data_IF_833955238102
#
_entry.id   IF_833955238102
#
_cell.length_a   1.000
_cell.length_b   1.000
_cell.length_c   1.000
_cell.angle_alpha   90.00
_cell.angle_beta   90.00
_cell.angle_gamma   90.00
#
_symmetry.space_group_name_H-M   'P 1'
#
loop_
_entity.id
_entity.type
_entity.pdbx_description
1 polymer ?
#
# COMPACT_ATOMS: atom_id res chain seq x y z
N UNK A 1 -5.48 -2.36 -11.58
CA UNK A 1 -4.44 -1.10 -11.27
C UNK A 1 -3.97 -0.98 -10.37
N UNK A 2 -2.67 -0.18 -10.42
CA UNK A 2 -1.74 -0.20 -9.59
C UNK A 2 -1.75 1.52 -9.07
N UNK A 3 -1.65 1.44 -8.11
CA UNK A 3 -1.68 2.72 -6.99
C UNK A 3 -0.92 2.95 -6.06
N UNK A 4 -0.67 4.02 -5.79
CA UNK A 4 -0.08 4.51 -4.50
C UNK A 4 -0.99 5.74 -3.46
N UNK A 5 -1.24 5.61 -2.19
CA UNK A 5 -1.74 6.82 -1.64
C UNK A 5 -0.85 7.10 -0.51
N UNK A 6 -1.15 8.11 -0.03
CA UNK A 6 -0.77 8.51 1.45
C UNK A 6 -1.50 8.19 2.45
N UNK A 7 -1.69 8.80 3.21
CA UNK A 7 -2.35 8.91 4.86
C UNK A 7 -3.47 9.81 4.52
N UNK A 8 -3.46 10.61 3.94
CA UNK A 8 -4.61 11.44 3.50
C UNK A 8 -5.65 10.83 2.46
N UNK A 9 -5.24 10.01 1.96
CA UNK A 9 -6.33 8.79 1.02
C UNK A 9 -6.10 9.68 -0.16
N UNK A 10 -5.11 10.76 -0.31
CA UNK A 10 -4.78 10.89 -1.67
C UNK A 10 -3.79 10.21 -2.55
N UNK A 11 -4.23 10.13 -4.26
CA UNK A 11 -3.90 9.20 -4.99
C UNK A 11 -2.29 10.19 -5.51
N UNK A 12 -1.46 9.70 -5.63
CA UNK A 12 0.07 10.01 -5.34
C UNK A 12 1.06 9.37 -6.93
N UNK A 13 0.33 8.57 -7.33
CA UNK A 13 0.80 7.66 -8.24
C UNK A 13 0.21 6.83 -9.03
N UNK A 14 -0.11 6.11 -10.44
CA UNK A 14 -1.18 5.23 -10.71
C UNK A 14 -0.94 4.55 -12.11
N UNK A 15 -0.81 3.30 -12.08
CA UNK A 15 -0.79 2.63 -12.89
C UNK A 15 -1.71 2.30 -13.97
N UNK A 16 -2.65 2.07 -14.67
CA UNK A 16 -3.83 2.10 -15.42
C UNK A 16 -3.88 2.01 -17.09
N UNK A 17 -4.59 0.35 -17.06
CA UNK A 17 -4.46 -0.35 -18.72
C UNK A 17 -3.93 -1.57 -18.57
N UNK A 18 -3.37 -2.07 -17.67
CA UNK A 18 -2.79 -3.72 -17.57
C UNK A 18 -4.27 -4.58 -17.73
N UNK A 19 -4.21 -5.65 -18.27
CA UNK A 19 -5.50 -6.14 -18.19
C UNK A 19 -5.31 -7.28 -16.51
N UNK A 20 -6.37 -7.33 -15.81
CA UNK A 20 -6.51 -7.90 -14.90
C UNK A 20 -5.65 -9.50 -14.33
N UNK A 21 -5.24 -10.38 -15.59
CA UNK A 21 -4.53 -11.39 -15.17
C UNK A 21 -3.11 -10.81 -15.10
N UNK A 22 -2.46 -9.83 -15.10
CA UNK A 22 -1.23 -9.43 -15.16
C UNK A 22 -0.69 -9.29 -14.31
N UNK A 23 0.42 -9.73 -13.59
CA UNK A 23 0.74 -10.05 -11.47
C UNK A 23 1.20 -8.64 -11.43
N UNK A 24 1.08 -8.07 -10.21
CA UNK A 24 1.20 -6.89 -9.50
C UNK A 24 3.04 -6.63 -9.69
N UNK A 25 3.77 -7.51 -9.40
CA UNK A 25 4.73 -7.15 -9.64
C UNK A 25 5.86 -6.98 -10.96
N UNK A 26 4.79 -7.37 -12.20
CA UNK A 26 5.07 -7.17 -13.51
C UNK A 26 4.29 -5.64 -14.06
N UNK A 27 3.26 -5.03 -13.23
CA UNK A 27 3.01 -3.85 -13.21
C UNK A 27 4.28 -2.95 -13.19
N UNK A 28 4.31 -3.45 -11.75
CA UNK A 28 5.23 -2.25 -10.75
C UNK A 28 6.59 -2.39 -11.38
N UNK A 29 7.31 -3.73 -11.90
CA UNK A 29 8.22 -3.26 -12.94
C UNK A 29 8.57 -2.90 -13.95
N UNK A 30 7.51 -2.40 -14.47
CA UNK A 30 7.33 -1.81 -16.04
C UNK A 30 6.53 -0.45 -15.45
N UNK A 31 6.46 0.48 -13.93
CA UNK A 31 5.92 1.79 -13.79
C UNK A 31 7.27 2.30 -13.92
N UNK A 32 6.66 3.74 -13.94
CA UNK A 32 7.83 5.14 -13.56
C UNK A 32 8.27 5.21 -11.95
N UNK A 33 7.34 4.88 -11.06
CA UNK A 33 7.72 4.57 -9.87
C UNK A 33 8.82 3.73 -9.61
N UNK A 34 8.71 2.42 -10.46
CA UNK A 34 10.11 1.54 -10.27
C UNK A 34 10.95 1.72 -10.61
N UNK A 35 11.41 2.74 -11.49
CA UNK A 35 12.46 3.75 -11.86
C UNK A 35 13.46 4.03 -10.86
N UNK A 36 12.30 5.31 -10.87
CA UNK A 36 12.48 6.29 -9.93
C UNK A 36 13.21 5.63 -8.22
N UNK A 37 12.03 4.69 -7.63
CA UNK A 37 13.11 4.28 -6.31
C UNK A 37 14.25 3.50 -7.29
N UNK A 38 14.71 2.97 -7.73
CA UNK A 38 15.71 2.02 -8.29
C UNK A 38 16.98 2.91 -8.68
N UNK A 39 16.92 4.55 -9.23
CA UNK A 39 17.42 5.36 -8.98
C UNK A 39 17.46 6.72 -8.15
N UNK A 40 17.46 6.15 -6.84
CA UNK A 40 17.22 6.94 -5.96
C UNK A 40 16.38 8.51 -6.04
N UNK A 41 15.62 8.05 -6.80
CA UNK A 41 15.09 9.64 -7.31
C UNK A 41 13.71 9.61 -7.03
N UNK A 42 13.00 8.32 -5.90
CA UNK A 42 11.56 8.52 -5.45
C UNK A 42 11.18 9.64 -4.44
N UNK A 43 11.97 9.62 -3.89
CA UNK A 43 11.86 10.13 -2.44
C UNK A 43 12.86 11.58 -2.72
N UNK A 44 12.32 12.68 -2.59
CA UNK A 44 13.23 13.75 -2.42
C UNK A 44 13.29 14.89 -1.40
N UNK A 45 14.85 15.23 -0.87
CA UNK A 45 15.25 15.89 0.42
C UNK A 45 16.07 14.61 0.87
N UNK A 46 17.12 15.08 2.21
CA UNK A 46 17.42 13.85 3.13
C UNK A 46 16.52 13.73 4.01
N UNK A 47 15.85 12.64 3.99
CA UNK A 47 14.69 12.10 5.41
C UNK A 47 14.98 10.69 5.31
N UNK A 48 16.19 10.93 6.30
CA UNK A 48 16.78 9.57 6.45
C UNK A 48 16.60 9.43 7.77
N UNK A 49 16.14 8.49 8.66
CA UNK A 49 16.17 8.16 10.18
C UNK A 49 17.60 7.13 10.48
N UNK A 50 18.25 6.82 11.69
CA UNK A 50 19.00 6.11 11.99
C UNK A 50 18.12 5.23 13.09
N UNK A 51 17.55 3.82 13.03
CA UNK A 51 16.91 3.17 13.56
C UNK A 51 17.88 2.10 13.57
N UNK A 52 18.10 2.06 14.99
CA UNK A 52 19.37 0.50 15.25
C UNK A 52 20.81 0.46 14.70
N UNK A 53 20.98 1.40 14.44
CA UNK A 53 22.50 1.67 13.36
C UNK A 53 22.36 1.34 12.23
N UNK A 54 20.85 0.90 11.78
CA UNK A 54 20.49 0.98 9.98
C UNK A 54 19.74 2.77 9.36
N UNK A 55 20.54 3.01 8.47
CA UNK A 55 19.72 4.48 7.99
C UNK A 55 18.81 4.03 7.22
N UNK A 56 17.46 4.61 7.56
CA UNK A 56 16.38 4.23 7.29
C UNK A 56 15.74 5.72 6.29
N UNK A 57 15.70 5.47 5.32
CA UNK A 57 14.90 6.33 4.12
C UNK A 57 13.33 6.15 4.19
N UNK A 58 12.73 7.35 3.87
CA UNK A 58 11.23 6.85 3.21
C UNK A 58 11.12 5.36 2.57
N UNK A 59 9.87 5.00 2.61
CA UNK A 59 9.27 3.91 2.01
C UNK A 59 8.19 3.74 1.20
N UNK A 60 7.97 3.21 0.68
CA UNK A 60 6.55 2.64 0.40
C UNK A 60 6.16 1.26 0.63
N UNK A 61 4.89 1.08 1.22
CA UNK A 61 4.18 -0.23 1.64
C UNK A 61 3.92 -0.66 0.71
N UNK A 62 4.30 -2.08 0.30
CA UNK A 62 3.88 -2.76 -0.92
C UNK A 62 2.76 -4.14 -0.41
N UNK A 63 2.15 -4.61 -1.02
CA UNK A 63 1.44 -5.92 -1.75
C UNK A 63 2.70 -7.14 -0.91
N UNK A 64 2.42 -8.30 -0.06
CA UNK A 64 3.20 -9.70 -0.09
C UNK A 64 3.87 -10.07 -1.75
N UNK A 65 2.74 -9.31 -2.31
CA UNK A 65 2.90 -10.37 -4.22
C UNK A 65 4.02 -8.73 -4.75
N UNK A 66 4.57 -8.03 -3.85
CA UNK A 66 5.58 -7.26 -4.76
C UNK A 66 7.20 -8.00 -4.12
N UNK A 67 8.68 -7.49 -4.77
CA UNK A 67 9.75 -7.35 -4.28
C UNK A 67 10.02 -6.47 -3.37
N UNK A 68 10.61 -7.40 -2.44
CA UNK A 68 11.33 -6.32 -1.47
C UNK A 68 12.56 -5.73 -1.63
N UNK A 69 12.72 -4.08 -1.78
CA UNK A 69 13.57 -3.41 -1.99
C UNK A 69 13.87 -2.14 -1.43
N UNK A 70 14.87 -1.47 -1.58
CA UNK A 70 15.35 -0.55 -0.09
C UNK A 70 13.96 0.70 -0.24
N UNK A 71 13.32 0.92 -1.24
CA UNK A 71 12.27 1.91 -1.37
C UNK A 71 10.88 1.41 -1.02
N UNK A 72 10.98 -0.04 -1.22
CA UNK A 72 9.35 -0.64 -1.26
C UNK A 72 9.50 -1.89 0.11
N UNK A 73 8.42 -1.79 1.13
CA UNK A 73 8.61 -2.71 2.37
C UNK A 73 7.43 -3.62 1.64
N UNK A 74 7.57 -4.62 2.18
CA UNK A 74 6.61 -6.20 2.08
C UNK A 74 6.92 -6.70 3.58
N UNK A 75 5.80 -7.58 4.09
CA UNK A 75 5.62 -8.36 5.09
C UNK A 75 6.23 -9.46 5.28
N UNK A 76 7.19 -9.78 6.18
CA UNK A 76 7.73 -11.25 6.22
C UNK A 76 6.40 -12.39 5.72
N UNK A 77 6.64 -13.20 4.69
CA UNK A 77 5.94 -14.37 4.25
C UNK A 77 5.74 -15.39 5.63
N UNK A 78 4.77 -15.93 4.96
CA UNK A 78 4.02 -16.91 5.67
C UNK A 78 4.85 -18.50 5.83
N UNK A 79 5.40 -18.24 7.00
CA UNK A 79 6.64 -19.86 6.74
C UNK A 79 6.57 -20.55 7.84
N UNK A 80 6.97 -21.72 8.38
CA UNK A 80 6.77 -22.24 9.54
C UNK A 80 7.52 -21.29 10.74
N UNK A 81 8.82 -20.65 10.32
CA UNK A 81 9.53 -20.32 10.78
C UNK A 81 9.23 -19.13 11.17
N UNK A 82 8.10 -18.14 11.32
CA UNK A 82 7.54 -17.40 11.53
C UNK A 82 7.73 -16.50 12.55
N UNK A 83 8.57 -15.69 13.27
CA UNK A 83 8.61 -15.03 14.72
C UNK A 83 7.49 -14.06 15.32
N UNK A 84 7.22 -14.47 16.51
CA UNK A 84 6.06 -13.01 17.17
C UNK A 84 6.52 -11.74 16.70
N UNK A 85 7.67 -11.83 16.64
CA UNK A 85 8.48 -10.49 16.05
C UNK A 85 8.13 -9.85 14.54
N UNK A 86 7.78 -10.80 13.92
CA UNK A 86 7.63 -10.78 12.28
C UNK A 86 6.19 -10.79 12.09
N UNK A 87 5.57 -11.60 13.09
CA UNK A 87 3.82 -10.89 13.13
C UNK A 87 3.45 -9.73 13.37
N UNK A 88 3.98 -9.46 14.54
CA UNK A 88 3.62 -7.70 15.20
C UNK A 88 4.29 -7.06 13.95
N UNK A 89 5.34 -6.95 13.55
CA UNK A 89 5.68 -6.17 12.20
C UNK A 89 4.62 -6.16 11.18
N UNK A 90 4.14 -8.02 10.82
CA UNK A 90 3.47 -7.79 9.79
C UNK A 90 1.95 -7.12 10.04
N UNK A 91 1.56 -7.09 11.59
CA UNK A 91 0.07 -6.72 12.04
C UNK A 91 0.19 -4.96 11.50
N UNK A 92 1.21 -4.45 12.36
CA UNK A 92 2.01 -3.25 12.01
C UNK A 92 1.57 -2.38 10.39
N UNK A 93 2.41 -3.21 9.58
CA UNK A 93 2.50 -3.17 8.27
C UNK A 93 0.83 -3.03 7.73
N UNK A 94 -0.10 -4.02 8.07
CA UNK A 94 -1.26 -4.44 7.71
C UNK A 94 -2.34 -2.80 8.38
N UNK A 95 -1.89 -2.42 9.27
CA UNK A 95 -2.80 -1.39 9.91
C UNK A 95 -2.14 -0.02 8.90
N UNK A 96 -0.98 -0.08 8.93
CA UNK A 96 -0.85 1.31 7.88
C UNK A 96 -1.71 1.38 6.52
N UNK A 97 -1.33 -0.24 5.57
CA UNK A 97 -2.34 -0.56 4.50
C UNK A 97 -3.27 -0.22 4.62
N UNK A 98 -3.94 -0.19 5.61
CA UNK A 98 -5.71 -0.15 5.95
C UNK A 98 -6.05 1.38 4.98
N UNK A 99 -5.00 2.17 4.70
CA UNK A 99 -5.42 3.50 4.39
C UNK A 99 -5.72 3.61 2.69
N UNK A 100 -4.68 2.66 2.26
CA UNK A 100 -5.44 1.51 0.65
C UNK A 100 -6.81 1.70 0.61
N UNK A 101 -7.73 0.51 1.38
CA UNK A 101 -8.40 -0.16 1.27
C UNK A 101 -9.99 1.33 1.11
N UNK A 102 -9.32 2.24 2.45
CA UNK A 102 -10.27 3.41 3.10
C UNK A 102 -10.21 4.66 2.03
N UNK A 103 -8.79 4.79 1.26
CA UNK A 103 -9.02 5.54 -0.22
C UNK A 103 -9.91 4.87 -1.48
N UNK A 104 -9.56 3.54 -1.50
CA UNK A 104 -10.17 2.97 -2.71
C UNK A 104 -11.75 2.76 -2.21
N UNK A 105 -12.23 2.32 -1.30
CA UNK A 105 -13.05 2.65 -0.80
C UNK A 105 -14.12 3.70 -0.75
N UNK A 106 -13.76 4.94 -0.44
CA UNK A 106 -13.56 6.67 -0.22
C UNK A 106 -13.88 7.08 -2.23
N UNK A 107 -12.76 6.74 -2.79
CA UNK A 107 -13.01 6.42 -4.37
C UNK A 107 -14.34 5.66 -4.89
N UNK A 108 -14.40 4.45 -4.58
CA UNK A 108 -16.00 3.98 -5.12
C UNK A 108 -16.88 4.20 -4.66
N UNK A 109 -17.08 5.13 -3.20
CA UNK A 109 -18.13 5.14 -2.81
C UNK A 109 -18.48 6.87 -3.23
N UNK A 110 -17.83 7.61 -3.65
CA UNK A 110 -18.02 9.29 -4.84
C UNK A 110 -18.62 8.37 -6.08
N UNK A 111 -17.70 7.58 -6.80
CA UNK A 111 -17.86 7.41 -8.01
C UNK A 111 -18.58 5.80 -8.55
N UNK A 112 -19.61 5.59 -7.73
CA UNK A 112 -20.57 4.44 -7.68
C UNK A 112 -20.86 3.64 -8.89
N UNK A 113 -20.18 4.44 -10.31
CA UNK A 113 -20.30 3.29 -11.26
C UNK A 113 -19.18 2.60 -11.16
N UNK A 114 -18.15 2.57 -10.77
CA UNK A 114 -17.17 1.22 -10.25
C UNK A 114 -17.79 0.49 -9.08
N UNK A 115 -18.62 0.08 -7.98
CA UNK A 115 -19.34 -0.80 -7.87
C UNK A 115 -19.86 -1.50 -9.05
N UNK A 116 -20.02 -1.50 -10.13
CA UNK A 116 -20.86 -2.09 -11.05
C UNK A 116 -20.00 -2.37 -12.26
N UNK A 117 -20.37 -3.20 -12.71
CA UNK A 117 -19.64 -3.66 -14.50
C UNK A 117 -20.09 -2.80 -14.89
N UNK A 118 -18.52 -2.39 -15.81
CA UNK A 118 -18.85 -1.00 -16.70
C UNK A 118 -18.87 -1.84 -17.79
N UNK A 119 -19.79 -1.14 -18.60
CA UNK A 119 -20.23 -1.59 -19.99
C UNK A 119 -19.30 -0.33 -20.99
N UNK A 120 -18.02 -0.52 -20.92
CA UNK A 120 -17.46 0.52 -21.72
C UNK A 120 -16.22 -0.13 -22.46
N UNK A 121 -16.09 0.12 -23.54
CA UNK A 121 -14.30 -0.78 -24.13
C UNK A 121 -13.00 0.11 -23.17
N UNK A 122 -12.37 -0.26 -23.53
CA UNK A 122 -11.06 -0.81 -22.32
C UNK A 122 -10.70 1.23 -22.45
N UNK A 123 -9.97 1.41 -23.43
CA UNK A 123 -9.80 2.72 -23.59
C UNK A 123 -10.47 3.86 -22.43
N UNK A 124 -11.98 4.04 -22.85
CA UNK A 124 -12.77 4.60 -22.23
C UNK A 124 -12.68 4.87 -20.55
N UNK A 125 -12.83 3.18 -20.11
CA UNK A 125 -12.63 2.36 -18.72
C UNK A 125 -11.14 3.33 -18.17
N UNK A 126 -10.08 3.25 -18.70
CA UNK A 126 -9.00 3.53 -18.21
C UNK A 126 -8.96 4.95 -17.97
N UNK A 127 -9.30 6.17 -19.09
CA UNK A 127 -9.76 7.62 -18.88
C UNK A 127 -10.75 7.63 -17.78
N UNK A 128 -11.63 6.83 -17.58
CA UNK A 128 -12.78 6.96 -16.88
C UNK A 128 -11.86 7.30 -15.51
N UNK A 129 -11.18 5.94 -15.07
CA UNK A 129 -10.70 5.47 -14.19
C UNK A 129 -9.47 6.99 -13.89
N UNK A 130 -8.67 7.36 -14.61
CA UNK A 130 -7.65 8.58 -14.13
C UNK A 130 -8.30 9.21 -14.00
N UNK A 131 -9.25 9.46 -15.04
CA UNK A 131 -10.06 10.75 -14.10
C UNK A 131 -10.77 11.01 -12.72
N UNK A 132 -11.31 10.11 -12.42
CA UNK A 132 -12.02 9.84 -11.10
C UNK A 132 -11.19 10.03 -10.62
N UNK A 133 -10.05 9.26 -10.30
CA UNK A 133 -8.74 9.44 -9.34
C UNK A 133 -8.44 10.86 -9.45
N UNK A 134 -8.26 11.47 -10.47
CA UNK A 134 -7.65 12.83 -10.04
C UNK A 134 -8.76 14.07 -9.53
N UNK A 135 -9.72 13.56 -9.69
CA UNK A 135 -11.54 14.37 -9.20
C UNK A 135 -11.40 13.89 -7.67
N UNK A 136 -11.29 12.69 -7.55
CA UNK A 136 -11.25 12.42 -5.72
C UNK A 136 -9.68 12.84 -5.29
N UNK A 137 -8.99 13.07 -5.73
CA UNK A 137 -7.33 13.72 -5.05
C UNK A 137 -8.34 15.13 -4.84
N UNK A 138 -8.64 16.07 -5.78
CA UNK A 138 -9.36 17.35 -5.38
C UNK A 138 -10.36 17.30 -4.88
N UNK A 139 -11.05 16.57 -4.32
CA UNK A 139 -12.16 16.39 -3.72
C UNK A 139 -11.32 16.09 -2.18
N UNK A 140 -10.72 15.24 -1.64
CA UNK A 140 -10.08 15.05 -0.71
C UNK A 140 -9.35 16.95 -0.06
N UNK A 141 -8.27 17.12 -1.50
CA UNK A 141 -7.60 18.64 -1.00
C UNK A 141 -8.53 20.10 -0.33
N UNK A 142 -9.75 19.50 -0.75
CA UNK A 142 -10.51 20.35 -0.55
C UNK A 142 -11.54 20.30 0.61
N UNK A 143 -10.93 19.10 1.28
CA UNK A 143 -11.39 18.73 2.73
C UNK A 143 -13.27 18.53 2.34
N UNK A 144 -13.67 18.82 1.04
CA UNK A 144 -15.26 17.77 1.18
C UNK A 144 -15.39 16.19 1.72
N UNK A 145 -16.37 16.71 2.42
CA UNK A 145 -16.71 15.27 3.38
C UNK A 145 -16.94 13.91 2.44
N UNK A 146 -16.89 12.63 3.22
CA UNK A 146 -17.68 11.28 2.48
C UNK A 146 -18.61 11.53 3.34
N UNK A 147 -20.02 11.02 2.45
CA UNK A 147 -21.31 10.24 2.91
C UNK A 147 -21.07 9.17 3.06
N UNK A 148 -21.46 8.90 4.95
CA UNK A 148 -21.30 7.60 5.31
C UNK A 148 -22.25 6.55 4.31
N UNK A 149 -23.32 6.99 3.98
CA UNK A 149 -24.11 5.96 2.56
C UNK A 149 -23.70 5.85 1.93
N UNK A 150 -22.69 6.53 1.26
CA UNK A 150 -21.95 6.11 -0.11
C UNK A 150 -21.35 4.47 0.37
N UNK A 151 -20.19 4.81 1.60
CA UNK A 151 -19.77 3.55 1.80
C UNK A 151 -20.75 2.40 2.41
N UNK A 152 -21.62 2.18 2.09
CA UNK A 152 -22.49 1.21 2.27
C UNK A 152 -22.22 -0.16 1.44
N UNK A 153 -23.11 0.41 0.09
CA UNK A 153 -22.57 -0.51 -1.33
C UNK A 153 -21.36 -0.81 -1.45
N UNK A 154 -20.26 0.25 -0.84
CA UNK A 154 -18.80 -0.23 -0.94
C UNK A 154 -18.29 -1.61 -0.09
N UNK A 155 -18.86 -1.61 1.43
CA UNK A 155 -18.94 -2.77 2.16
C UNK A 155 -19.47 -3.62 1.99
N UNK A 156 -20.43 -4.06 1.24
CA UNK A 156 -21.37 -5.48 1.00
C UNK A 156 -20.39 -5.81 -0.23
N UNK A 157 -20.21 -4.79 -1.03
CA UNK A 157 -19.32 -5.13 -2.49
C UNK A 157 -17.73 -6.16 -2.09
N UNK A 158 -17.20 -5.44 -0.68
CA UNK A 158 -15.76 -5.78 -0.71
C UNK A 158 -15.92 -7.43 0.51
N UNK A 159 -16.88 -7.89 0.94
CA UNK A 159 -17.39 -9.05 1.56
C UNK A 159 -17.58 -10.40 0.81
N UNK A 160 -17.93 -9.72 -0.42
CA UNK A 160 -17.67 -11.46 -1.89
C UNK A 160 -16.35 -11.23 -2.27
N UNK A 161 -15.57 -10.44 -2.37
CA UNK A 161 -14.05 -10.91 -3.35
C UNK A 161 -13.13 -10.69 -2.08
N UNK A 162 -13.13 -12.41 -1.56
CA UNK A 162 -12.09 -12.83 -0.81
C UNK A 162 -11.00 -13.87 -2.12
N UNK A 163 -10.53 -13.38 -2.37
CA UNK A 163 -9.35 -14.07 -3.15
C UNK A 163 -7.95 -14.27 -2.52
N UNK A 164 -7.71 -15.54 -2.13
CA UNK A 164 -6.01 -15.88 -1.27
C UNK A 164 -4.99 -15.82 -2.54
N UNK A 165 -4.07 -15.12 -2.17
CA UNK A 165 -3.28 -14.49 -3.46
C UNK A 165 -2.06 -16.02 -3.15
N UNK A 166 -1.38 -16.48 -3.93
CA UNK A 166 0.12 -17.42 -3.66
C UNK A 166 0.95 -16.24 -3.99
N UNK A 167 1.97 -16.31 -3.13
CA UNK A 167 3.30 -15.38 -3.03
C UNK A 167 4.41 -16.30 -3.65
N UNK A 168 4.42 -16.20 -4.60
CA UNK A 168 6.27 -16.54 -5.11
C UNK A 168 7.39 -15.86 -5.14
N UNK A 169 8.50 -15.94 -4.35
CA UNK A 169 9.59 -15.62 -4.16
C UNK A 169 9.78 -14.75 -5.13
N UNK A 170 9.81 -13.29 -4.80
CA UNK A 170 10.18 -12.56 -5.48
C UNK A 170 11.21 -12.20 -5.49
N UNK A 171 12.45 -11.33 -5.92
CA UNK A 171 13.41 -10.59 -5.36
C UNK A 171 14.12 -10.09 -3.99
N UNK A 172 14.44 -10.70 -2.99
CA UNK A 172 14.84 -10.17 -1.91
C UNK A 172 16.31 -9.55 -2.24
N UNK A 173 16.94 -8.19 -2.01
CA UNK A 173 18.32 -8.15 -1.89
C UNK A 173 18.86 -7.78 -0.47
N UNK A 174 19.80 -8.40 0.16
CA UNK A 174 20.27 -8.14 1.09
C UNK A 174 19.75 -6.93 2.08
N UNK A 175 20.47 -6.04 1.54
CA UNK A 175 20.23 -4.71 1.97
C UNK A 175 18.92 -4.14 2.18
N UNK A 176 17.58 -4.66 1.48
CA UNK A 176 16.40 -4.31 1.93
C UNK A 176 16.26 -5.23 3.16
N UNK A 177 16.59 -6.44 3.69
CA UNK A 177 15.91 -7.54 4.69
C UNK A 177 16.72 -6.49 5.63
N UNK A 178 18.44 -6.46 5.95
CA UNK A 178 18.44 -5.50 7.00
C UNK A 178 17.25 -4.26 7.60
N UNK A 179 17.22 -3.38 6.62
CA UNK A 179 15.86 -2.03 7.00
C UNK A 179 14.82 -2.76 7.36
N UNK A 180 14.43 -4.16 7.09
CA UNK A 180 12.83 -4.45 7.93
C UNK A 180 13.19 -5.13 9.12
N UNK A 181 14.35 -5.64 9.26
CA UNK A 181 14.86 -6.05 10.31
C UNK A 181 15.03 -5.08 11.64
N UNK A 182 15.49 -4.73 11.14
CA UNK A 182 15.31 -3.01 12.13
C UNK A 182 14.32 -2.42 12.45
N UNK A 183 13.66 -2.04 11.48
CA UNK A 183 11.83 -1.80 11.75
C UNK A 183 11.62 -2.85 12.60
N UNK A 184 11.68 -4.03 12.23
CA UNK A 184 10.87 -4.71 13.28
C UNK A 184 11.58 -4.68 14.83
N UNK A 185 12.74 -5.18 14.93
CA UNK A 185 13.16 -4.67 16.33
C UNK A 185 12.58 -3.04 17.34
N UNK A 186 13.30 -2.61 15.94
CA UNK A 186 12.92 -1.31 16.97
C UNK A 186 11.07 -1.00 17.02
N UNK A 187 9.77 -2.05 16.22
CA UNK A 187 8.42 -1.93 16.71
C UNK A 187 8.33 -2.73 18.21
N UNK A 188 9.27 -3.38 18.35
CA UNK A 188 8.90 -4.35 19.57
C UNK A 188 9.42 -3.62 20.54
N UNK A 189 10.94 -3.17 20.38
CA UNK A 189 10.93 -2.22 21.54
C UNK A 189 9.97 -0.96 21.99
N UNK A 190 9.20 -0.40 20.77
CA UNK A 190 8.81 0.92 20.85
C UNK A 190 7.12 0.11 21.93
N UNK A 191 6.74 -0.82 21.55
CA UNK A 191 5.49 -2.02 21.56
C UNK A 191 5.35 -2.47 23.46
N UNK A 192 6.98 -2.25 24.07
CA UNK A 192 7.63 -2.63 24.97
C UNK A 192 7.33 -1.26 26.28
N UNK A 193 7.41 -0.28 25.42
CA UNK A 193 7.34 1.06 26.35
C UNK A 193 6.49 1.44 26.36
N UNK A 194 5.03 1.00 25.64
CA UNK A 194 3.47 1.69 25.82
C UNK A 194 2.85 0.37 26.62
N UNK A 195 3.42 -0.69 27.19
CA UNK A 195 3.13 -1.73 27.71
C UNK A 195 3.30 -1.24 29.69
N UNK A 196 4.23 -0.55 29.55
CA UNK A 196 4.66 -0.11 31.10
C UNK A 196 3.89 1.23 31.68
N UNK A 197 2.45 1.39 31.46
CA UNK A 197 2.28 2.81 32.11
C UNK A 197 0.94 2.64 32.35
N UNK A 198 0.45 0.89 32.31
CA UNK A 198 -1.14 0.85 32.79
C UNK A 198 -0.45 0.04 33.91
N UNK A 199 -0.05 0.46 35.03
CA UNK A 199 -0.58 0.10 36.25
C UNK A 199 -0.16 0.69 37.57
N UNK A 200 -0.78 1.47 38.42
CA UNK A 200 -0.51 1.90 39.28
C UNK A 200 -2.04 2.98 39.74
#
# INVERSE_FOLDING_TARGET
>A
MQAVVDSNYLFRDMVIGWPGSVHDARILSNSHLYRLGNEGKLFVGNLSENINGTLVNPLILGDPAYPLLPWLMKPYQHSPDITASHKYFNYRLSRARMTVENTFGRWKGRFRRFLKKVDMNVTNVCITVAASCILHYLCEISHEEIVDEWLIDVHASAAADNDEYLVQDLLVTPDSSDIRDALTDYFMSDGEANMGCGGS
#
